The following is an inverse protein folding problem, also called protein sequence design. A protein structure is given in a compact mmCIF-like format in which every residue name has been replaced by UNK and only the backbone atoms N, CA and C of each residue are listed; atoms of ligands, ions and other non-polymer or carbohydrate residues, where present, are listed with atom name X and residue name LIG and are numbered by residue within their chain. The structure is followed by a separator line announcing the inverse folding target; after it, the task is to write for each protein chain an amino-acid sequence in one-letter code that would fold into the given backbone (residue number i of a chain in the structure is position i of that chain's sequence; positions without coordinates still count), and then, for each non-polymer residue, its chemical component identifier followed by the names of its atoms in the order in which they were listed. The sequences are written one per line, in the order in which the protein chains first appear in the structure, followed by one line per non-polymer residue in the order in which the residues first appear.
data_IF_895240916988
#
_entry.id   IF_895240916988
#
_cell.length_a   1.000
_cell.length_b   1.000
_cell.length_c   1.000
_cell.angle_alpha   90.00
_cell.angle_beta   90.00
_cell.angle_gamma   90.00
#
_symmetry.space_group_name_H-M   'P 1'
#
loop_
_entity.id
_entity.type
_entity.pdbx_description
1 polymer ?
#
# COMPACT_ATOMS: atom_id res chain seq x y z
N UNK A 1 -30.23 8.60 -23.56
CA UNK A 1 -30.75 8.85 -22.12
C UNK A 1 -29.16 8.33 -21.32
N UNK A 2 -28.14 9.02 -21.29
CA UNK A 2 -27.24 8.32 -19.77
C UNK A 2 -27.59 8.71 -18.58
N UNK A 3 -27.93 7.52 -17.85
CA UNK A 3 -28.51 8.21 -16.66
C UNK A 3 -27.01 8.34 -15.70
N UNK A 4 -27.60 9.66 -15.90
CA UNK A 4 -26.83 10.19 -14.91
C UNK A 4 -26.67 9.90 -13.23
N UNK A 5 -25.96 8.86 -13.29
CA UNK A 5 -25.77 8.71 -11.73
C UNK A 5 -25.30 9.79 -10.65
N UNK A 6 -26.45 10.03 -9.46
CA UNK A 6 -26.59 10.91 -8.80
C UNK A 6 -25.76 10.16 -7.70
N UNK A 7 -24.44 10.65 -7.89
CA UNK A 7 -23.50 10.36 -6.07
C UNK A 7 -23.83 11.38 -5.38
N UNK A 8 -24.22 9.71 -3.91
CA UNK A 8 -24.25 10.68 -2.44
C UNK A 8 -23.44 9.74 -1.36
N UNK A 9 -24.00 10.13 0.12
CA UNK A 9 -23.33 9.40 0.88
C UNK A 9 -23.54 7.82 1.21
N UNK A 10 -24.08 7.47 0.71
CA UNK A 10 -24.46 5.81 0.49
C UNK A 10 -24.38 5.23 -0.79
N UNK A 11 -23.42 6.16 -1.89
CA UNK A 11 -22.59 5.44 -2.97
C UNK A 11 -21.49 4.62 -2.74
N UNK A 12 -21.50 3.42 -3.26
CA UNK A 12 -20.13 2.54 -3.35
C UNK A 12 -19.53 2.60 -4.35
N UNK A 13 -18.45 3.28 -3.64
CA UNK A 13 -17.30 2.89 -4.77
C UNK A 13 -16.35 1.70 -5.16
N UNK A 14 -15.49 1.64 -6.23
CA UNK A 14 -14.68 0.26 -6.59
C UNK A 14 -13.71 1.11 -6.35
N UNK A 15 -12.65 0.14 -6.20
CA UNK A 15 -11.21 0.58 -6.17
C UNK A 15 -9.88 -0.03 -5.06
N UNK A 16 -9.13 0.27 -4.76
CA UNK A 16 -8.05 -0.77 -4.79
C UNK A 16 -7.30 0.34 -3.31
N UNK A 17 -7.28 -0.70 -2.62
CA UNK A 17 -6.28 -0.29 -1.55
C UNK A 17 -4.61 -0.93 -1.39
N UNK A 18 -3.81 -0.08 -1.43
CA UNK A 18 -2.36 -0.06 -1.54
C UNK A 18 -1.81 0.18 -0.03
N UNK A 19 -1.20 -1.02 0.36
CA UNK A 19 -0.13 -1.38 1.80
C UNK A 19 1.27 -1.33 1.92
N UNK A 20 1.71 -0.53 2.06
CA UNK A 20 2.93 -0.32 2.08
C UNK A 20 3.90 -0.63 3.17
N UNK A 21 4.57 -1.69 3.23
CA UNK A 21 5.25 -2.34 4.66
C UNK A 21 6.68 -1.58 4.31
N UNK A 22 7.40 -1.07 5.55
CA UNK A 22 8.83 -1.69 5.27
C UNK A 22 9.63 -2.29 6.27
N UNK A 23 10.56 -2.61 6.51
CA UNK A 23 11.20 -3.46 7.90
C UNK A 23 12.93 -3.71 8.01
N UNK A 24 13.16 -2.73 8.53
CA UNK A 24 14.54 -3.04 9.03
C UNK A 24 15.12 -4.87 9.54
N UNK A 25 15.84 -5.52 8.89
CA UNK A 25 16.32 -6.47 8.93
C UNK A 25 18.13 -6.44 9.03
N UNK A 26 18.84 -5.44 9.49
CA UNK A 26 20.07 -5.54 9.51
C UNK A 26 20.58 -3.92 8.83
N UNK A 27 21.90 -4.24 9.24
CA UNK A 27 22.72 -2.27 8.46
C UNK A 27 22.38 -2.86 7.00
N UNK A 28 23.19 -3.88 6.76
CA UNK A 28 23.30 -4.01 4.93
C UNK A 28 22.87 -5.30 4.87
N UNK A 29 22.54 -5.45 3.12
CA UNK A 29 21.62 -6.73 2.89
C UNK A 29 23.17 -7.03 1.10
N UNK A 30 24.00 -7.89 1.42
CA UNK A 30 24.51 -7.72 0.14
C UNK A 30 23.73 -8.94 -0.76
N UNK A 31 22.79 -8.27 -1.93
CA UNK A 31 22.11 -8.00 -3.21
C UNK A 31 22.96 -9.22 -3.60
N UNK A 32 24.15 -9.18 -4.16
CA UNK A 32 25.00 -10.17 -4.68
C UNK A 32 25.20 -11.41 -4.34
N UNK A 33 25.07 -11.68 -3.25
CA UNK A 33 25.54 -12.99 -2.41
C UNK A 33 23.93 -13.54 -2.80
N UNK A 34 22.94 -12.79 -2.40
CA UNK A 34 21.23 -13.27 -2.43
C UNK A 34 21.44 -13.86 -3.53
N UNK A 35 21.78 -13.62 -4.79
CA UNK A 35 21.45 -13.83 -6.13
C UNK A 35 22.13 -15.01 -6.64
N UNK A 36 23.72 -14.71 -6.04
CA UNK A 36 24.68 -15.94 -6.56
C UNK A 36 23.95 -17.08 -6.19
N UNK A 37 23.52 -17.15 -4.34
CA UNK A 37 23.37 -18.21 -3.60
C UNK A 37 21.83 -18.85 -4.22
N UNK A 38 21.51 -18.03 -5.04
CA UNK A 38 19.87 -18.01 -5.32
C UNK A 38 19.01 -18.56 -3.62
N UNK A 39 19.07 -17.08 -2.67
CA UNK A 39 18.57 -17.42 -1.54
C UNK A 39 16.86 -17.33 -1.52
N UNK A 40 16.58 -16.48 -2.59
CA UNK A 40 15.03 -16.36 -2.83
C UNK A 40 15.04 -16.64 -4.38
N UNK A 41 14.20 -16.73 -4.70
CA UNK A 41 13.44 -16.58 -6.18
C UNK A 41 13.47 -15.09 -6.63
N UNK A 42 14.19 -14.54 -7.59
CA UNK A 42 14.21 -13.45 -7.77
C UNK A 42 13.55 -12.66 -9.23
N UNK A 43 12.84 -11.75 -9.31
CA UNK A 43 12.14 -11.11 -10.32
C UNK A 43 13.09 -10.57 -10.84
N UNK A 44 13.16 -10.20 -12.42
CA UNK A 44 13.76 -8.86 -13.28
C UNK A 44 12.87 -7.51 -12.68
N UNK A 45 13.44 -6.56 -12.53
CA UNK A 45 12.51 -5.65 -13.15
C UNK A 45 13.53 -4.72 -14.04
N UNK A 46 12.34 -4.49 -15.17
CA UNK A 46 12.84 -3.54 -16.48
C UNK A 46 12.80 -2.13 -15.93
N UNK A 47 13.91 -1.79 -15.16
CA UNK A 47 14.62 -0.11 -15.23
C UNK A 47 14.48 0.50 -16.69
N UNK A 48 13.60 1.44 -16.25
CA UNK A 48 14.04 2.42 -18.09
C UNK A 48 14.98 2.90 -17.85
N UNK A 49 15.84 2.75 -19.57
CA UNK A 49 17.49 2.87 -19.93
C UNK A 49 18.02 4.16 -19.03
N UNK A 50 16.58 5.35 -18.97
CA UNK A 50 17.11 6.68 -18.60
C UNK A 50 17.15 6.64 -16.85
N UNK A 51 17.23 5.52 -16.12
CA UNK A 51 17.42 5.90 -14.86
C UNK A 51 19.27 4.85 -14.23
N UNK A 52 19.63 6.19 -13.17
CA UNK A 52 20.55 5.83 -13.04
C UNK A 52 20.35 5.18 -12.18
N UNK A 53 21.19 3.60 -12.06
CA UNK A 53 20.95 2.26 -11.66
C UNK A 53 21.76 2.04 -10.23
N UNK A 54 21.83 3.29 -9.25
CA UNK A 54 22.31 3.28 -8.03
C UNK A 54 21.26 2.45 -7.23
N UNK A 55 21.83 1.93 -6.61
CA UNK A 55 20.81 1.57 -5.21
C UNK A 55 19.34 0.58 -5.41
N UNK A 56 19.28 -0.26 -7.09
CA UNK A 56 17.82 -0.67 -6.77
C UNK A 56 17.69 -2.20 -6.53
N UNK A 57 16.72 -2.01 -5.38
CA UNK A 57 17.09 -3.13 -4.64
C UNK A 57 16.14 -4.51 -5.47
N UNK A 58 16.92 -5.76 -4.95
CA UNK A 58 16.33 -6.84 -5.33
C UNK A 58 15.17 -7.35 -5.12
N UNK A 59 14.22 -7.45 -6.32
CA UNK A 59 12.67 -8.10 -6.31
C UNK A 59 13.09 -9.47 -6.06
N UNK A 60 11.91 -9.75 -5.62
CA UNK A 60 12.00 -11.71 -5.18
C UNK A 60 10.18 -11.82 -5.27
N UNK A 61 10.34 -13.18 -5.29
CA UNK A 61 8.57 -13.67 -5.31
C UNK A 61 8.33 -14.01 -3.86
N UNK A 62 7.22 -13.71 -2.95
CA UNK A 62 6.99 -13.92 -1.93
C UNK A 62 6.68 -15.34 -1.57
N UNK A 63 5.91 -15.90 -2.66
CA UNK A 63 5.52 -17.48 -3.21
C UNK A 63 6.26 -18.52 -2.98
N UNK A 64 7.96 -18.21 -3.19
CA UNK A 64 9.06 -19.05 -2.79
C UNK A 64 9.65 -19.13 -1.79
N UNK A 65 8.77 -18.40 -0.93
CA UNK A 65 9.17 -18.53 0.73
C UNK A 65 8.08 -19.50 1.38
N UNK A 66 6.93 -20.05 0.73
CA UNK A 66 6.26 -21.41 1.05
C UNK A 66 7.20 -22.42 0.73
N UNK A 67 7.66 -22.94 1.90
CA UNK A 67 7.74 -24.62 2.38
C UNK A 67 6.82 -25.32 1.33
N UNK A 68 7.04 -26.71 1.25
CA UNK A 68 5.47 -27.02 0.34
C UNK A 68 4.85 -27.75 1.71
N UNK A 69 4.67 -26.99 2.86
CA UNK A 69 3.35 -27.54 3.60
C UNK A 69 2.36 -27.16 3.03
N UNK A 70 1.87 -28.14 2.60
CA UNK A 70 -0.15 -28.05 2.60
C UNK A 70 -0.80 -27.65 4.24
N UNK A 71 -0.66 -27.03 4.84
CA UNK A 71 -1.95 -26.39 5.38
C UNK A 71 -2.70 -24.95 5.45
N UNK A 72 -2.86 -24.11 3.91
CA UNK A 72 -3.96 -23.80 3.43
C UNK A 72 -4.93 -23.46 4.41
N UNK A 73 -4.89 -22.54 5.33
CA UNK A 73 -5.96 -21.71 6.05
C UNK A 73 -5.22 -20.43 5.75
N UNK A 74 -5.41 -19.41 4.57
CA UNK A 74 -5.39 -18.40 4.17
C UNK A 74 -6.10 -17.81 5.40
N UNK A 75 -5.47 -17.13 6.56
CA UNK A 75 -6.29 -16.02 7.19
C UNK A 75 -7.11 -15.01 7.09
N UNK A 76 -6.33 -14.66 5.70
CA UNK A 76 -6.66 -13.26 5.04
C UNK A 76 -8.42 -13.48 4.53
N UNK A 77 -9.16 -12.32 4.70
CA UNK A 77 -10.52 -12.69 4.53
C UNK A 77 -10.74 -11.72 3.43
N UNK A 78 -9.59 -11.24 2.53
CA UNK A 78 -9.83 -10.48 1.34
C UNK A 78 -8.78 -10.92 0.13
N UNK A 79 -9.61 -11.03 -0.97
CA UNK A 79 -9.03 -11.05 -2.36
C UNK A 79 -7.78 -10.10 -2.22
N UNK A 80 -6.53 -10.37 -2.38
CA UNK A 80 -5.28 -9.66 -1.90
C UNK A 80 -4.36 -10.35 -3.02
N UNK A 81 -3.03 -9.84 -2.94
CA UNK A 81 -1.74 -10.43 -3.63
C UNK A 81 -0.52 -9.18 -3.39
N UNK A 82 0.44 -10.03 -3.52
CA UNK A 82 1.75 -8.75 -2.78
C UNK A 82 2.08 -8.65 -4.66
N UNK A 83 1.88 -7.43 -4.59
CA UNK A 83 2.25 -6.32 -6.06
C UNK A 83 3.54 -6.32 -5.83
N UNK A 84 4.17 -6.48 -4.90
CA UNK A 84 6.25 -6.13 -4.99
C UNK A 84 6.84 -6.21 -3.76
N UNK A 85 7.76 -7.07 -3.74
CA UNK A 85 8.34 -7.95 -2.42
C UNK A 85 10.05 -7.06 -3.11
N UNK A 86 10.53 -6.65 -1.94
CA UNK A 86 12.30 -6.10 -2.18
C UNK A 86 12.72 -6.26 -1.13
N UNK A 87 14.42 -6.44 -1.42
CA UNK A 87 15.27 -6.47 -0.91
C UNK A 87 16.00 -4.89 -0.81
N UNK A 88 16.34 -4.38 0.11
CA UNK A 88 16.96 -3.16 -0.12
C UNK A 88 18.46 -3.24 0.21
N UNK A 89 19.61 -2.35 -0.34
CA UNK A 89 21.18 -3.02 0.29
C UNK A 89 20.80 -2.15 1.49
N UNK A 90 20.84 -1.18 1.76
CA UNK A 90 20.67 -0.62 2.99
C UNK A 90 19.86 -1.20 4.41
N UNK A 91 19.49 -2.67 4.79
CA UNK A 91 19.14 -3.16 5.52
C UNK A 91 17.70 -3.61 5.59
N UNK A 92 17.16 -2.54 4.49
CA UNK A 92 15.09 -3.06 4.63
C UNK A 92 14.86 -4.20 3.56
N UNK A 93 13.67 -4.96 4.17
CA UNK A 93 12.49 -5.30 3.46
C UNK A 93 11.69 -4.78 3.39
N UNK A 94 10.60 -4.52 2.30
CA UNK A 94 9.01 -3.98 2.00
C UNK A 94 8.47 -5.08 1.10
N UNK A 95 7.48 -5.05 1.25
CA UNK A 95 6.29 -5.32 0.86
C UNK A 95 5.04 -4.14 0.06
N UNK A 96 4.71 -4.22 -1.03
CA UNK A 96 3.64 -3.44 -1.45
C UNK A 96 2.20 -4.56 -1.81
N UNK A 97 0.94 -5.00 -1.34
CA UNK A 97 -0.12 -5.32 -0.86
C UNK A 97 -1.08 -4.43 -1.75
N UNK A 98 -2.03 -5.29 -2.51
CA UNK A 98 -3.08 -4.47 -3.42
C UNK A 98 -4.10 -5.27 -2.92
N UNK A 99 -5.57 -4.32 -2.16
CA UNK A 99 -6.83 -5.39 -1.98
C UNK A 99 -7.88 -4.53 -2.42
N UNK A 100 -8.39 -5.25 -3.58
CA UNK A 100 -9.86 -4.36 -4.30
C UNK A 100 -10.88 -4.02 -3.07
N UNK A 101 -11.46 -3.02 -3.38
CA UNK A 101 -12.52 -2.95 -2.23
C UNK A 101 -14.22 -2.40 -3.17
N UNK A 102 -15.04 -2.53 -2.47
CA UNK A 102 -16.21 -1.79 -3.13
C UNK A 102 -17.41 -2.02 -2.14
N UNK A 103 -17.05 -0.33 -1.28
CA UNK A 103 -17.85 0.15 -0.11
C UNK A 103 -17.91 1.63 0.07
N UNK A 104 -18.95 1.90 0.72
CA UNK A 104 -18.85 3.84 0.66
C UNK A 104 -17.24 4.17 1.28
N UNK A 105 -17.31 5.56 1.32
CA UNK A 105 -16.10 5.78 2.13
C UNK A 105 -16.40 5.67 3.65
N UNK A 106 -17.70 5.88 4.31
CA UNK A 106 -17.93 5.34 5.65
C UNK A 106 -17.23 4.16 6.40
N UNK A 107 -17.50 2.96 5.78
CA UNK A 107 -17.70 1.85 5.65
C UNK A 107 -15.91 1.57 5.23
N UNK A 108 -15.30 2.06 4.37
CA UNK A 108 -14.12 1.63 3.65
C UNK A 108 -13.31 1.82 5.00
N UNK A 109 -13.83 3.53 5.98
CA UNK A 109 -12.81 3.40 6.88
C UNK A 109 -12.35 2.39 8.28
N UNK A 110 -13.53 1.77 8.59
CA UNK A 110 -14.06 0.54 9.64
C UNK A 110 -13.21 -0.98 8.46
N UNK A 111 -12.99 -0.58 7.44
CA UNK A 111 -13.10 -1.85 6.27
C UNK A 111 -10.86 -2.00 6.63
N UNK A 112 -10.84 -0.42 6.25
CA UNK A 112 -9.24 -0.32 6.15
C UNK A 112 -8.50 -1.02 7.52
N UNK A 113 -9.27 -0.45 8.31
CA UNK A 113 -8.66 -0.59 9.83
C UNK A 113 -8.40 -2.41 10.03
N UNK A 114 -9.79 -3.04 9.96
CA UNK A 114 -9.33 -4.27 10.00
C UNK A 114 -8.51 -5.29 8.65
N UNK A 115 -8.14 -4.60 7.68
CA UNK A 115 -7.53 -5.03 6.72
C UNK A 115 -5.89 -4.39 6.98
N UNK A 116 -5.62 -3.44 7.70
CA UNK A 116 -4.64 -3.20 7.84
C UNK A 116 -4.23 -4.38 9.16
N UNK A 117 -4.64 -4.41 10.08
CA UNK A 117 -4.49 -5.33 11.14
C UNK A 117 -4.22 -6.64 10.55
N UNK A 118 -4.56 -7.45 9.43
CA UNK A 118 -4.53 -8.64 9.38
C UNK A 118 -3.33 -8.43 8.28
N UNK A 119 -2.77 -7.60 7.16
CA UNK A 119 -1.71 -7.13 6.68
C UNK A 119 -0.66 -7.21 7.42
N UNK A 120 -0.69 -6.36 8.42
CA UNK A 120 0.62 -6.12 9.62
C UNK A 120 1.15 -7.31 10.12
N UNK A 121 -0.05 -8.54 10.32
CA UNK A 121 0.59 -9.50 10.87
C UNK A 121 0.82 -10.54 10.25
N UNK A 122 0.47 -10.29 8.10
CA UNK A 122 0.83 -11.08 7.64
C UNK A 122 2.22 -10.52 6.79
N UNK A 123 2.81 -9.31 7.18
CA UNK A 123 4.05 -8.45 6.49
C UNK A 123 5.12 -9.11 7.70
N UNK A 124 5.00 -8.95 9.12
CA UNK A 124 5.41 -9.39 9.68
C UNK A 124 6.11 -11.16 9.67
N UNK A 125 5.23 -11.62 9.22
CA UNK A 125 5.65 -13.44 9.19
C UNK A 125 6.31 -13.35 7.65
N UNK A 126 6.07 -12.63 6.87
CA UNK A 126 6.68 -12.50 5.43
C UNK A 126 7.67 -11.77 5.44
N UNK A 127 8.46 -11.29 6.06
CA UNK A 127 9.52 -10.10 6.84
C UNK A 127 10.35 -11.42 7.10
N UNK A 128 9.76 -12.34 8.38
CA UNK A 128 10.59 -12.84 9.44
C UNK A 128 11.17 -14.34 8.23
N UNK A 129 10.32 -14.98 7.43
CA UNK A 129 10.68 -15.76 6.75
C UNK A 129 11.57 -15.59 5.28
N UNK A 130 11.35 -14.29 4.58
CA UNK A 130 12.53 -13.63 4.07
C UNK A 130 13.94 -13.47 5.05
N UNK A 131 14.02 -13.17 6.40
CA UNK A 131 15.40 -12.59 6.97
C UNK A 131 15.75 -14.31 7.13
N UNK A 132 14.95 -14.50 7.62
CA UNK A 132 15.66 -16.19 8.21
C UNK A 132 16.70 -17.01 6.61
N UNK A 133 16.17 -16.93 5.87
CA UNK A 133 16.42 -16.96 4.14
C UNK A 133 17.29 -16.56 3.86
N UNK A 134 17.05 -15.02 3.77
CA UNK A 134 18.56 -13.93 3.35
C UNK A 134 19.26 -13.67 4.47
N UNK A 135 19.16 -14.37 5.69
CA UNK A 135 20.32 -13.84 6.97
C UNK A 135 21.81 -14.18 6.53
N UNK A 136 22.16 -15.11 6.00
CA UNK A 136 23.84 -15.36 5.25
C UNK A 136 24.27 -14.25 4.64
N UNK A 137 23.23 -13.87 4.10
CA UNK A 137 23.74 -12.42 3.34
C UNK A 137 23.21 -10.94 4.27
N UNK A 138 22.87 -10.54 5.66
CA UNK A 138 22.72 -9.68 6.22
C UNK A 138 24.00 -9.57 6.98
N UNK A 139 24.83 -8.25 7.04
CA UNK A 139 25.79 -7.50 7.59
C UNK A 139 24.58 -7.26 9.20
N UNK A 140 25.52 -7.73 10.13
CA UNK A 140 24.66 -7.46 11.76
C UNK A 140 23.29 -7.84 11.45
N UNK A 141 22.78 -9.09 10.78
CA UNK A 141 21.36 -9.46 11.37
C UNK A 141 20.46 -8.82 12.58
N UNK A 142 19.56 -8.11 12.23
CA UNK A 142 18.61 -7.89 13.15
C UNK A 142 17.39 -7.63 12.79
N UNK A 143 15.96 -8.83 13.03
CA UNK A 143 15.08 -7.75 12.90
C UNK A 143 14.37 -7.39 13.77
N UNK A 144 13.75 -6.19 13.46
CA UNK A 144 13.08 -5.16 14.21
C UNK A 144 11.76 -5.38 13.89
N UNK A 145 10.92 -5.19 14.56
CA UNK A 145 8.80 -5.21 14.45
C UNK A 145 8.92 -3.91 13.51
N UNK A 146 8.05 -3.75 12.80
CA UNK A 146 7.31 -2.79 12.26
C UNK A 146 7.90 -1.32 12.06
N UNK A 147 8.71 -1.26 11.10
CA UNK A 147 9.58 0.21 11.52
C UNK A 147 8.78 1.23 10.33
N UNK A 148 8.16 0.73 9.54
CA UNK A 148 6.92 1.59 8.70
C UNK A 148 6.00 1.18 7.70
N UNK A 149 4.91 1.87 7.96
CA UNK A 149 3.67 1.77 7.10
C UNK A 149 3.28 2.78 6.34
N UNK A 150 2.38 3.01 5.55
CA UNK A 150 2.06 3.93 4.61
C UNK A 150 1.14 3.61 3.95
N UNK A 151 -0.14 3.76 3.33
CA UNK A 151 -1.26 2.99 2.37
C UNK A 151 -2.04 4.24 1.77
N UNK A 152 -1.87 3.41 0.27
CA UNK A 152 -3.00 4.59 -0.82
C UNK A 152 -4.41 3.70 -0.79
N UNK A 153 -5.58 4.48 -0.48
CA UNK A 153 -6.88 4.56 -1.68
C UNK A 153 -6.99 5.36 -2.61
N UNK A 154 -7.21 3.79 -4.07
CA UNK A 154 -7.05 4.32 -5.17
C UNK A 154 -8.85 4.34 -5.71
N UNK A 155 -9.77 5.05 -6.11
CA UNK A 155 -10.93 5.19 -5.96
C UNK A 155 -11.12 5.26 -7.59
N UNK A 156 -11.88 4.28 -8.37
CA UNK A 156 -12.02 4.19 -9.60
C UNK A 156 -12.58 5.29 -10.30
N UNK A 157 -12.23 6.13 -11.72
CA UNK A 157 -13.08 7.56 -11.43
C UNK A 157 -14.68 7.67 -12.00
N UNK A 158 -15.43 8.23 -11.84
CA UNK A 158 -16.81 8.37 -12.12
C UNK A 158 -17.03 9.33 -13.24
N UNK A 159 -17.02 8.41 -14.51
CA UNK A 159 -17.26 9.39 -15.55
C UNK A 159 -18.65 10.23 -15.45
N UNK A 160 -18.29 11.58 -15.94
CA UNK A 160 -19.55 12.33 -16.07
C UNK A 160 -20.84 12.50 -14.54
N UNK A 161 -20.08 12.21 -13.92
CA UNK A 161 -21.21 12.17 -12.63
C UNK A 161 -21.02 13.36 -11.61
N UNK A 162 -19.50 13.94 -11.55
CA UNK A 162 -18.92 14.63 -10.24
C UNK A 162 -17.80 15.33 -10.20
N UNK A 163 -17.42 17.01 -10.46
CA UNK A 163 -16.44 17.21 -10.60
C UNK A 163 -14.97 16.76 -9.32
N UNK A 164 -13.74 17.05 -9.23
CA UNK A 164 -12.98 16.67 -8.10
C UNK A 164 -13.10 17.59 -7.25
N UNK A 165 -13.67 18.65 -7.41
CA UNK A 165 -13.91 20.05 -6.32
C UNK A 165 -15.16 19.80 -5.96
N UNK A 166 -16.24 19.37 -6.22
CA UNK A 166 -17.75 18.69 -6.20
C UNK A 166 -17.07 17.65 -4.91
N UNK A 167 -16.83 16.03 -5.63
CA UNK A 167 -15.83 15.61 -4.63
C UNK A 167 -15.90 15.37 -3.11
N UNK A 168 -14.61 16.75 -3.29
CA UNK A 168 -13.96 16.66 -2.40
C UNK A 168 -14.94 17.87 -1.36
N UNK A 169 -15.49 18.58 -1.23
CA UNK A 169 -16.80 19.20 -1.25
C UNK A 169 -17.89 17.78 -0.18
N UNK A 170 -17.99 17.30 -0.77
CA UNK A 170 -19.08 16.03 -0.22
C UNK A 170 -18.84 15.07 0.53
N UNK A 171 -17.26 14.55 0.55
CA UNK A 171 -16.56 13.07 0.86
C UNK A 171 -15.28 13.92 1.77
N UNK A 172 -14.96 15.33 1.85
CA UNK A 172 -13.66 15.86 2.13
C UNK A 172 -13.34 15.30 3.90
N UNK A 173 -14.62 15.50 4.55
CA UNK A 173 -14.50 15.22 5.99
C UNK A 173 -13.65 13.89 6.09
N UNK A 174 -14.84 12.74 5.18
CA UNK A 174 -14.61 11.38 6.02
C UNK A 174 -13.28 10.84 4.67
N UNK A 175 -12.91 11.62 3.55
CA UNK A 175 -11.43 11.11 3.52
C UNK A 175 -10.09 11.78 4.40
N UNK A 176 -10.48 12.77 4.63
CA UNK A 176 -9.41 13.40 5.97
C UNK A 176 -9.53 12.34 7.13
N UNK A 177 -10.83 11.64 7.59
CA UNK A 177 -10.62 10.87 8.70
C UNK A 177 -10.05 9.39 8.33
N UNK A 178 -10.47 9.16 7.11
CA UNK A 178 -9.79 7.71 6.62
C UNK A 178 -8.36 8.01 6.47
N UNK A 179 -7.94 9.03 5.98
CA UNK A 179 -6.06 9.06 5.63
C UNK A 179 -5.59 8.93 7.37
N UNK A 180 -6.06 9.67 8.30
CA UNK A 180 -5.73 9.65 9.82
C UNK A 180 -5.92 7.92 10.13
N UNK A 181 -6.67 7.53 9.83
CA UNK A 181 -7.31 6.08 10.90
C UNK A 181 -8.69 6.93 11.94
N UNK A 182 -8.47 7.50 11.52
CA UNK A 182 -9.31 8.55 13.45
C UNK A 182 -10.34 7.91 13.07
N UNK A 183 -11.20 7.43 14.07
CA UNK A 183 -12.71 6.87 14.19
C UNK A 183 -13.25 8.20 15.01
N UNK A 184 -12.57 8.75 15.72
CA UNK A 184 -13.18 10.28 16.02
C UNK A 184 -13.26 11.32 14.93
N UNK A 185 -14.22 12.16 15.47
CA UNK A 185 -13.89 13.55 14.65
C UNK A 185 -13.04 14.48 14.92
N UNK A 186 -12.36 14.74 13.99
CA UNK A 186 -11.02 15.22 13.25
C UNK A 186 -11.87 17.40 13.68
N UNK A 187 -10.70 17.84 14.40
CA UNK A 187 -11.12 19.42 14.41
C UNK A 187 -11.18 19.85 12.82
N UNK A 188 -11.71 21.25 12.99
CA UNK A 188 -11.67 21.65 11.35
C UNK A 188 -10.79 22.13 10.71
N UNK A 189 -10.17 22.56 11.79
CA UNK A 189 -8.43 23.01 11.52
C UNK A 189 -7.84 21.17 10.82
N UNK A 190 -7.54 20.95 11.07
CA UNK A 190 -6.97 19.48 11.03
C UNK A 190 -7.24 18.67 9.58
N UNK A 191 -8.81 19.15 9.41
CA UNK A 191 -9.82 18.59 8.23
C UNK A 191 -9.41 19.78 6.74
N UNK A 192 -8.84 21.02 6.87
CA UNK A 192 -8.46 22.32 6.62
C UNK A 192 -7.42 21.90 5.92
N UNK A 193 -6.15 20.95 6.78
CA UNK A 193 -4.62 21.15 6.81
C UNK A 193 -4.71 19.88 5.68
N UNK A 194 -5.47 18.84 5.90
CA UNK A 194 -5.31 17.61 4.97
C UNK A 194 -5.78 17.73 3.55
N UNK A 195 -6.56 18.77 3.53
CA UNK A 195 -7.86 19.24 2.14
C UNK A 195 -7.03 19.90 1.87
N UNK A 196 -5.92 20.51 2.38
CA UNK A 196 -4.87 21.80 1.50
C UNK A 196 -4.08 21.18 0.77
N UNK A 197 -3.72 19.77 1.21
CA UNK A 197 -3.06 18.76 0.59
C UNK A 197 -3.36 18.38 -0.61
N UNK A 198 -4.40 19.13 -1.27
CA UNK A 198 -4.76 18.53 -2.67
C UNK A 198 -3.65 19.26 -3.46
N UNK A 199 -4.08 17.74 -4.66
CA UNK A 199 -3.08 18.47 -6.18
C UNK A 199 -3.70 17.57 -7.09
N UNK A 200 -3.73 18.01 -8.11
CA UNK A 200 -4.12 17.39 -9.61
C UNK A 200 -3.62 17.69 -10.44
N UNK A 201 -3.09 16.47 -11.44
CA UNK A 201 -2.54 16.86 -12.37
C UNK A 201 -2.91 17.38 -13.79
N UNK A 202 -4.13 16.57 -13.83
CA UNK A 202 -5.79 16.82 -14.85
C UNK A 202 -6.47 17.60 -14.11
N UNK A 203 -7.14 18.26 -14.11
CA UNK A 203 -8.61 18.83 -14.06
C UNK A 203 -9.48 18.23 -13.54
N UNK A 204 -9.16 16.91 -13.97
CA UNK A 204 -10.08 15.98 -13.48
C UNK A 204 -9.17 15.04 -12.39
N UNK A 205 -8.57 15.27 -11.96
CA UNK A 205 -7.82 14.23 -10.88
C UNK A 205 -8.07 14.83 -9.67
N UNK A 206 -8.17 13.97 -8.42
CA UNK A 206 -8.04 14.08 -7.38
C UNK A 206 -6.94 13.44 -6.15
N UNK A 207 -5.99 14.06 -5.87
CA UNK A 207 -4.70 13.16 -5.13
C UNK A 207 -4.83 14.26 -3.88
N UNK A 208 -4.84 13.70 -2.63
CA UNK A 208 -4.94 14.09 -1.22
C UNK A 208 -3.60 13.04 -0.89
N UNK A 209 -2.52 13.96 0.07
CA UNK A 209 -1.65 13.43 0.43
C UNK A 209 -1.38 13.82 1.60
N UNK A 210 -1.56 12.62 2.82
CA UNK A 210 -1.01 13.01 3.89
C UNK A 210 -0.15 12.20 4.82
N UNK A 211 0.04 12.18 5.88
CA UNK A 211 1.31 11.47 6.70
C UNK A 211 1.05 10.08 6.87
N UNK A 212 0.16 9.79 7.06
CA UNK A 212 -0.54 8.64 7.53
C UNK A 212 -0.66 7.92 6.36
N UNK A 213 -1.05 8.66 5.03
CA UNK A 213 -1.97 8.04 4.13
C UNK A 213 -1.90 8.64 2.81
N UNK A 214 -2.43 8.18 1.59
CA UNK A 214 -3.05 8.96 0.62
C UNK A 214 -4.29 8.64 -0.15
N UNK A 215 -4.77 9.62 -0.84
CA UNK A 215 -5.83 9.17 -1.24
C UNK A 215 -6.33 9.58 -2.68
N UNK A 216 -6.48 9.09 -3.93
CA UNK A 216 -6.20 9.11 -5.31
C UNK A 216 -7.83 8.91 -5.94
N UNK A 217 -8.19 9.63 -6.69
CA UNK A 217 -8.99 9.31 -8.15
C UNK A 217 -8.75 9.95 -8.95
N UNK A 218 -8.19 9.43 -10.23
CA UNK A 218 -7.78 9.64 -11.46
C UNK A 218 -8.20 8.56 -12.56
N UNK A 219 -8.55 9.33 -13.37
CA UNK A 219 -9.06 9.25 -15.13
C UNK A 219 -7.94 8.32 -15.43
N UNK A 220 -7.99 7.44 -15.90
CA UNK A 220 -7.19 5.80 -16.71
C UNK A 220 -7.35 5.88 -18.42
#
# INVERSE_FOLDING_TARGET
MENINFINQATKFNGNIYLFYAIDIGEEVDLDKIRKKRLVNTKDFASSPYFKNYHIPLFFDIESLESKSRSGEDFIKYDSYCISSKLHQFGVVSFCYKVPFNETIDDLRTKLVEIKKDFDFKAEQEAAKTFERVSSAIKKPRFLNLDSFYFAVQVDPIKGAVSPEEFKNMFGTKIASLLRLETLRLSEYQEKEILAATTGYSGLDLIIIDSEGAFSMMDT
#
